data_IF_808389848682
#
_entry.id   IF_808389848682
#
_cell.length_a   1.000
_cell.length_b   1.000
_cell.length_c   1.000
_cell.angle_alpha   90.00
_cell.angle_beta   90.00
_cell.angle_gamma   90.00
#
_symmetry.space_group_name_H-M   'P 1'
#
loop_
_entity.id
_entity.type
_entity.pdbx_description
1 polymer ?
#
# COMPACT_ATOMS: atom_id res chain seq x y z
N UNK A 1 -5.82 44.97 -1.24
CA UNK A 1 -5.35 43.72 -0.81
C UNK A 1 -6.32 42.56 -1.17
N UNK A 2 -5.34 41.66 -2.00
CA UNK A 2 -5.70 40.80 -2.08
C UNK A 2 -6.03 39.30 -0.33
N UNK A 3 -7.12 38.92 -0.38
CA UNK A 3 -7.44 38.32 0.71
C UNK A 3 -6.29 36.91 0.48
N UNK A 4 -5.28 36.41 1.16
CA UNK A 4 -4.33 35.83 1.55
C UNK A 4 -5.84 34.33 1.87
N UNK A 5 -6.23 33.38 0.41
CA UNK A 5 -6.66 32.45 0.87
C UNK A 5 -5.74 31.67 1.65
N UNK A 6 -6.05 31.26 2.19
CA UNK A 6 -5.39 30.10 4.08
C UNK A 6 -5.56 28.78 3.00
N UNK A 7 -4.74 28.32 1.90
CA UNK A 7 -4.28 27.43 1.47
C UNK A 7 -4.92 26.14 2.39
N UNK A 8 -5.68 25.15 2.42
CA UNK A 8 -5.76 24.22 3.75
C UNK A 8 -4.12 23.30 3.53
N UNK A 9 -4.04 22.84 4.30
CA UNK A 9 -2.57 22.44 4.04
C UNK A 9 -2.67 20.73 3.17
N UNK A 10 -1.85 20.73 2.23
CA UNK A 10 -1.58 19.68 1.09
C UNK A 10 -1.81 18.71 2.17
N UNK A 11 -2.82 17.65 1.45
CA UNK A 11 -2.62 16.22 2.21
C UNK A 11 -1.06 15.49 2.16
N UNK A 12 -1.23 14.26 2.95
CA UNK A 12 -0.01 13.50 3.11
C UNK A 12 0.10 12.81 2.32
N UNK A 13 1.17 12.38 1.16
CA UNK A 13 1.43 11.13 0.61
C UNK A 13 2.40 9.81 1.11
N UNK A 14 1.71 8.95 1.60
CA UNK A 14 2.56 7.72 2.30
C UNK A 14 2.57 6.42 1.55
N UNK A 15 3.61 6.11 1.21
CA UNK A 15 3.67 4.69 0.07
C UNK A 15 4.25 3.62 1.13
N UNK A 16 4.16 2.32 0.59
CA UNK A 16 3.91 1.07 1.10
C UNK A 16 4.91 0.02 0.74
N UNK A 17 6.37 -0.27 0.77
CA UNK A 17 7.09 -0.92 -0.25
C UNK A 17 7.39 -2.19 0.56
N UNK A 18 8.45 -3.05 -0.38
CA UNK A 18 8.53 -4.27 -0.12
C UNK A 18 8.26 -5.15 -0.74
N UNK A 19 9.19 -6.66 -0.58
CA UNK A 19 8.87 -7.60 -1.12
C UNK A 19 6.91 -8.54 -0.85
N UNK A 20 6.63 -9.35 -1.76
CA UNK A 20 5.49 -10.01 -1.61
C UNK A 20 4.98 -10.92 -0.04
N UNK A 21 4.50 -10.83 0.51
CA UNK A 21 3.79 -11.26 1.72
C UNK A 21 4.61 -10.48 3.21
N UNK A 22 5.10 -9.28 2.45
CA UNK A 22 5.97 -8.60 4.14
C UNK A 22 4.47 -8.13 4.94
N UNK A 23 3.40 -8.23 4.10
CA UNK A 23 2.31 -7.40 5.64
C UNK A 23 1.62 -6.34 4.87
N UNK A 24 2.42 -5.85 4.11
CA UNK A 24 1.74 -4.33 3.78
C UNK A 24 0.50 -4.10 3.72
N UNK A 25 -0.44 -4.54 2.54
CA UNK A 25 -2.10 -4.56 3.26
C UNK A 25 -2.46 -4.26 4.54
N UNK A 26 -2.16 -5.31 5.16
CA UNK A 26 -2.73 -5.11 6.94
C UNK A 26 -2.67 -4.02 7.72
N UNK A 27 -0.94 -3.64 7.58
CA UNK A 27 -0.73 -2.31 8.18
C UNK A 27 -0.98 -1.27 7.51
N UNK A 28 -1.45 -0.76 6.37
CA UNK A 28 -2.28 -0.22 5.43
C UNK A 28 -3.61 0.13 6.08
N UNK A 29 -4.45 -0.91 6.25
CA UNK A 29 -5.42 -0.98 6.93
C UNK A 29 -5.45 -0.68 8.19
N UNK A 30 -4.92 -0.80 8.91
CA UNK A 30 -4.72 -0.31 9.99
C UNK A 30 -4.23 1.09 10.70
N UNK A 31 -3.42 1.61 9.83
CA UNK A 31 -3.03 2.85 10.04
C UNK A 31 -4.14 3.67 9.10
N UNK A 32 -5.02 3.27 8.46
CA UNK A 32 -5.80 3.95 8.21
C UNK A 32 -7.23 4.24 8.65
N UNK A 33 -7.47 3.20 9.42
CA UNK A 33 -8.27 3.33 10.84
C UNK A 33 -7.91 4.06 12.01
N UNK A 34 -6.58 4.20 12.30
CA UNK A 34 -5.99 5.25 13.36
C UNK A 34 -5.92 6.47 13.14
N UNK A 35 -5.59 6.59 11.39
CA UNK A 35 -5.77 8.08 11.01
C UNK A 35 -7.64 8.12 10.95
N UNK A 36 -8.29 8.07 10.27
CA UNK A 36 -9.67 8.48 10.38
C UNK A 36 -10.21 8.94 11.91
N UNK A 37 -10.07 7.11 13.14
CA UNK A 37 -10.50 7.77 14.34
C UNK A 37 -9.77 8.56 14.86
N UNK A 38 -8.50 9.35 14.00
CA UNK A 38 -7.76 10.71 14.80
C UNK A 38 -8.66 12.04 13.66
N UNK A 39 -9.75 11.70 13.14
CA UNK A 39 -10.35 12.94 11.58
C UNK A 39 -9.67 13.09 11.22
N UNK A 40 -8.81 11.90 10.25
CA UNK A 40 -8.45 12.57 8.78
C UNK A 40 -8.71 11.63 7.87
N UNK A 41 -9.47 12.37 6.95
CA UNK A 41 -10.07 11.45 5.63
C UNK A 41 -8.56 11.04 5.09
N UNK A 42 -8.94 9.20 4.88
CA UNK A 42 -7.72 8.83 4.52
C UNK A 42 -8.32 8.07 3.14
N UNK A 43 -7.57 8.13 1.94
CA UNK A 43 -7.66 7.11 1.15
C UNK A 43 -6.55 6.00 0.82
N UNK A 44 -7.49 5.09 0.94
CA UNK A 44 -6.53 3.72 0.74
C UNK A 44 -6.08 3.31 -1.12
N UNK A 45 -4.94 3.00 -1.77
CA UNK A 45 -4.58 2.66 -2.98
C UNK A 45 -3.68 1.52 -2.75
N UNK A 46 -3.94 1.08 -4.20
CA UNK A 46 -2.70 0.46 -4.89
C UNK A 46 -2.05 0.13 -5.97
N UNK A 47 -1.10 -0.05 -6.45
CA UNK A 47 -0.54 -0.07 -8.01
C UNK A 47 0.32 -1.51 -8.01
N UNK A 48 0.07 -2.04 -9.53
CA UNK A 48 -0.83 -0.77 -10.48
C UNK A 48 -2.53 -1.25 -10.03
N UNK A 49 -3.19 -0.34 -10.88
CA UNK A 49 -4.22 -0.19 -10.27
C UNK A 49 -5.28 0.77 -10.06
N UNK A 50 -6.52 0.88 -9.68
CA UNK A 50 -6.69 2.11 -8.74
C UNK A 50 -8.01 3.12 -9.45
N UNK A 51 -8.18 2.64 -10.76
CA UNK A 51 -8.28 3.70 -11.83
C UNK A 51 -9.06 1.99 -12.81
N UNK A 52 -10.82 2.65 -13.30
CA UNK A 52 -10.79 1.86 -14.57
C UNK A 52 -10.23 1.19 -15.49
N UNK A 53 -9.12 2.13 -15.92
CA UNK A 53 -8.01 1.91 -17.23
C UNK A 53 -6.70 1.14 -16.13
N UNK A 54 -6.62 1.58 -14.75
CA UNK A 54 -5.41 1.05 -14.40
C UNK A 54 -5.55 -0.21 -13.92
N UNK A 55 -6.96 -0.38 -13.92
CA UNK A 55 -7.38 -1.99 -13.47
C UNK A 55 -7.11 -3.20 -14.81
N UNK A 56 -8.09 -2.53 -15.83
CA UNK A 56 -7.47 -2.78 -17.16
C UNK A 56 -6.10 -3.37 -17.53
N UNK A 57 -5.04 -2.21 -17.37
CA UNK A 57 -3.84 -2.50 -17.37
C UNK A 57 -2.87 -3.70 -16.09
N UNK A 58 -3.72 -3.24 -15.26
CA UNK A 58 -3.27 -4.87 -14.32
C UNK A 58 -3.64 -6.27 -14.43
N UNK A 59 -4.72 -6.19 -14.80
CA UNK A 59 -5.38 -7.62 -15.52
C UNK A 59 -3.94 -8.04 -17.05
N UNK A 60 -3.63 -6.69 -17.56
CA UNK A 60 -2.41 -7.43 -18.66
C UNK A 60 -1.47 -7.87 -18.11
N UNK A 61 -0.44 -6.81 -17.40
CA UNK A 61 0.68 -6.75 -16.75
C UNK A 61 0.53 -7.78 -15.75
N UNK A 62 -0.21 -8.51 -15.10
CA UNK A 62 -0.14 -9.64 -14.12
C UNK A 62 -0.40 -10.74 -14.50
N UNK A 63 -1.07 -11.13 -15.60
CA UNK A 63 -1.81 -12.19 -16.32
C UNK A 63 -0.15 -13.16 -16.43
N UNK A 64 -0.34 -14.51 -15.76
CA UNK A 64 0.63 -15.39 -15.71
C UNK A 64 0.97 -15.91 -17.11
N UNK A 65 -0.28 -15.60 -18.37
CA UNK A 65 -0.11 -16.18 -19.41
C UNK A 65 0.49 -15.21 -20.66
N UNK A 66 0.51 -14.27 -20.50
CA UNK A 66 1.21 -12.70 -20.73
C UNK A 66 2.94 -13.41 -20.87
N UNK A 67 3.38 -14.41 -21.07
CA UNK A 67 4.97 -15.01 -20.94
C UNK A 67 5.85 -14.42 -22.21
N UNK A 68 5.60 -13.50 -22.94
CA UNK A 68 5.87 -13.04 -23.94
C UNK A 68 6.14 -11.48 -23.66
N UNK A 69 5.70 -10.90 -22.61
CA UNK A 69 5.81 -9.57 -22.08
C UNK A 69 6.94 -9.05 -22.28
N UNK A 70 7.92 -8.14 -22.92
CA UNK A 70 8.96 -8.08 -22.83
C UNK A 70 9.34 -6.89 -21.72
N UNK A 71 10.26 -6.50 -21.16
CA UNK A 71 10.17 -5.77 -19.94
C UNK A 71 10.44 -4.40 -20.31
N UNK A 72 10.44 -3.82 -21.32
CA UNK A 72 10.23 -2.32 -21.66
C UNK A 72 8.25 -2.09 -21.55
N UNK A 73 7.78 -3.47 -22.43
CA UNK A 73 6.20 -3.34 -22.12
C UNK A 73 5.76 -3.22 -20.90
N UNK A 74 6.49 -3.94 -20.19
CA UNK A 74 6.06 -4.46 -18.36
C UNK A 74 6.15 -3.04 -17.83
N UNK A 75 7.57 -2.24 -17.85
CA UNK A 75 7.61 -1.01 -17.66
C UNK A 75 6.66 0.47 -17.78
N UNK A 76 6.39 0.26 -18.87
CA UNK A 76 5.52 1.24 -19.91
C UNK A 76 3.78 1.13 -19.33
N UNK A 77 3.65 -0.10 -19.23
CA UNK A 77 2.17 -0.38 -18.42
C UNK A 77 2.37 -0.03 -17.03
N UNK A 78 3.60 -0.46 -16.36
CA UNK A 78 3.15 0.32 -15.04
C UNK A 78 3.04 1.64 -14.97
N UNK A 79 3.91 2.02 -15.76
CA UNK A 79 3.67 3.52 -15.94
C UNK A 79 3.00 4.48 -16.34
N UNK A 80 1.90 4.19 -17.86
CA UNK A 80 0.78 4.14 -17.75
C UNK A 80 -0.18 4.28 -16.33
N UNK A 81 -0.59 3.33 -15.82
CA UNK A 81 -1.29 2.78 -14.72
C UNK A 81 -0.91 3.37 -13.90
N UNK A 82 0.18 4.20 -12.99
CA UNK A 82 0.46 5.39 -12.45
C UNK A 82 0.21 6.35 -13.05
N UNK A 83 0.37 6.61 -14.14
CA UNK A 83 0.16 8.32 -14.97
C UNK A 83 -1.47 8.44 -14.28
N UNK A 84 -1.79 7.40 -14.91
CA UNK A 84 -3.73 7.55 -14.65
C UNK A 84 -4.02 8.01 -13.57
N UNK A 85 -3.19 7.09 -12.29
CA UNK A 85 -3.95 7.29 -11.33
C UNK A 85 -3.40 7.84 -10.20
N UNK A 86 -2.26 8.81 -10.59
CA UNK A 86 -1.79 10.20 -10.08
C UNK A 86 -2.22 11.18 -10.58
N UNK A 87 -2.59 11.38 -11.66
CA UNK A 87 -3.48 12.30 -12.53
C UNK A 87 -5.33 12.40 -11.94
N UNK A 88 -5.92 11.46 -12.11
CA UNK A 88 -7.37 10.94 -11.63
C UNK A 88 -7.60 11.60 -10.35
N UNK A 89 -6.54 10.52 -9.47
CA UNK A 89 -6.92 10.45 -7.83
C UNK A 89 -6.06 10.88 -6.98
N UNK A 90 -5.01 10.96 -7.07
CA UNK A 90 -3.99 11.02 -6.25
C UNK A 90 -3.70 12.37 -6.12
N UNK A 91 -3.26 13.48 -6.67
CA UNK A 91 -2.94 14.34 -6.94
C UNK A 91 -4.29 15.25 -6.31
N UNK A 92 -5.36 14.82 -6.69
CA UNK A 92 -6.83 15.76 -6.96
C UNK A 92 -6.83 15.71 -5.07
N UNK A 93 -6.91 14.17 -4.43
CA UNK A 93 -6.95 13.92 -3.27
C UNK A 93 -6.21 14.69 -2.05
N UNK A 94 -4.75 15.14 -2.63
CA UNK A 94 -3.80 15.54 -1.68
C UNK A 94 -4.26 16.47 -1.87
N UNK A 95 -4.83 17.92 -2.99
CA UNK A 95 -4.92 18.72 -3.21
C UNK A 95 -6.22 19.19 -2.24
N UNK A 96 -7.09 18.04 -1.74
CA UNK A 96 -8.55 18.69 -0.39
C UNK A 96 -7.25 18.19 0.45
N UNK A 97 -6.55 17.88 1.16
CA UNK A 97 -5.67 17.79 2.26
C UNK A 97 -5.98 16.03 2.77
N UNK A 98 -6.48 15.34 1.90
CA UNK A 98 -6.54 14.10 2.19
C UNK A 98 -5.29 13.06 2.28
N UNK A 99 -5.00 12.14 3.57
CA UNK A 99 -4.01 11.36 3.34
C UNK A 99 -4.01 10.36 2.88
N UNK A 100 -3.08 10.01 1.36
CA UNK A 100 -3.33 8.86 0.67
C UNK A 100 -2.14 8.06 1.20
N UNK A 101 -2.59 6.76 1.44
CA UNK A 101 -2.37 5.51 1.74
C UNK A 101 -1.52 4.70 0.08
N UNK A 102 -0.35 4.56 -0.07
CA UNK A 102 -0.30 3.45 -1.37
C UNK A 102 -0.03 2.22 -1.32
N UNK A 103 0.05 0.84 -1.60
CA UNK A 103 0.54 -0.12 -1.79
C UNK A 103 1.26 -0.39 -2.73
N UNK A 104 2.73 0.19 -3.04
CA UNK A 104 3.33 0.50 -3.78
C UNK A 104 3.19 1.64 -4.83
N UNK A 105 4.33 2.16 -5.18
CA UNK A 105 4.41 3.12 -5.96
C UNK A 105 5.99 2.98 -6.55
N UNK A 106 6.76 4.63 -7.17
CA UNK A 106 7.90 4.20 -7.84
C UNK A 106 9.18 3.24 -7.34
N UNK A 107 9.30 3.29 -6.16
CA UNK A 107 10.24 2.82 -5.56
C UNK A 107 10.04 1.05 -6.18
N UNK A 108 9.10 0.70 -6.06
CA UNK A 108 8.79 -0.43 -6.94
C UNK A 108 9.01 -0.84 -8.10
N UNK A 109 8.89 0.40 -8.91
CA UNK A 109 9.32 0.16 -10.03
C UNK A 109 10.96 0.37 -10.53
N UNK A 110 11.34 1.14 -10.07
CA UNK A 110 13.11 0.75 -9.31
C UNK A 110 13.30 -0.26 -9.24
N UNK A 111 12.93 -0.98 -8.09
CA UNK A 111 13.48 -2.30 -7.75
C UNK A 111 12.73 -3.60 -8.78
N UNK A 112 12.18 -3.84 -9.38
CA UNK A 112 11.57 -4.70 -9.97
C UNK A 112 12.03 -4.30 -11.70
N UNK A 113 12.20 -3.41 -12.15
CA UNK A 113 12.25 -3.08 -13.53
C UNK A 113 13.80 -2.75 -14.11
N UNK A 114 14.41 -1.90 -12.92
CA UNK A 114 15.74 -1.68 -12.98
C UNK A 114 16.34 -2.72 -12.52
N UNK A 115 16.62 -3.14 -11.14
CA UNK A 115 17.34 -4.33 -10.74
C UNK A 115 16.72 -5.35 -11.16
N UNK A 116 15.41 -5.73 -11.01
CA UNK A 116 14.85 -6.67 -11.00
C UNK A 116 15.35 -7.76 -12.84
N UNK A 117 14.99 -6.43 -13.58
CA UNK A 117 14.91 -6.61 -15.09
C UNK A 117 15.96 -6.64 -15.36
N UNK A 118 16.95 -5.25 -14.84
CA UNK A 118 17.93 -5.17 -15.50
C UNK A 118 18.02 -3.83 -16.31
N UNK A 119 16.60 -3.25 -16.11
CA UNK A 119 16.47 -2.12 -17.14
C UNK A 119 17.74 -0.48 -16.64
N UNK A 120 17.92 0.35 -17.78
CA UNK A 120 18.61 1.41 -17.56
C UNK A 120 17.88 2.44 -16.67
N UNK A 121 18.45 2.50 -15.34
CA UNK A 121 18.18 3.28 -14.11
C UNK A 121 17.99 4.62 -14.33
N UNK A 122 18.12 5.22 -15.62
CA UNK A 122 18.32 6.61 -15.59
C UNK A 122 16.89 6.44 -16.43
N UNK A 123 16.41 5.57 -17.58
CA UNK A 123 15.29 5.39 -18.06
C UNK A 123 14.05 5.23 -17.28
N UNK A 124 13.81 4.38 -16.43
CA UNK A 124 12.96 4.14 -15.47
C UNK A 124 13.02 5.59 -14.24
N UNK A 125 14.13 6.02 -14.16
CA UNK A 125 13.69 7.38 -13.19
C UNK A 125 12.99 8.19 -14.13
N UNK A 126 13.33 8.36 -15.44
CA UNK A 126 12.87 9.32 -16.47
C UNK A 126 11.06 8.69 -16.59
N UNK A 127 10.99 7.47 -16.52
CA UNK A 127 9.70 7.22 -16.89
C UNK A 127 8.68 7.44 -15.76
N UNK A 128 8.98 7.26 -13.93
CA UNK A 128 8.50 7.46 -13.24
C UNK A 128 8.37 9.07 -13.08
N UNK A 129 9.13 10.15 -13.51
CA UNK A 129 9.48 11.68 -13.07
C UNK A 129 8.15 12.09 -13.92
N UNK A 130 8.19 11.35 -15.25
CA UNK A 130 7.02 11.58 -16.32
C UNK A 130 5.28 11.20 -15.68
N UNK A 131 5.42 9.91 -15.69
CA UNK A 131 4.21 9.61 -14.92
C UNK A 131 3.76 10.23 -13.74
N UNK A 132 4.70 10.19 -12.70
CA UNK A 132 4.25 11.01 -11.37
C UNK A 132 3.81 12.74 -11.45
N UNK A 133 4.50 13.44 -12.66
CA UNK A 133 4.53 14.87 -12.70
C UNK A 133 5.39 15.73 -11.50
N UNK A 134 6.35 14.76 -11.09
CA UNK A 134 7.14 15.51 -10.04
C UNK A 134 6.18 15.50 -8.83
N UNK A 135 5.08 14.81 -8.86
CA UNK A 135 4.94 14.33 -7.22
C UNK A 135 5.68 13.25 -6.76
N UNK A 136 6.03 12.99 -5.55
CA UNK A 136 6.98 12.41 -4.71
C UNK A 136 6.33 11.90 -3.07
N UNK A 137 6.13 10.74 -2.82
CA UNK A 137 5.81 9.98 -1.44
C UNK A 137 6.45 10.93 -0.52
N UNK A 138 5.75 11.81 0.90
CA UNK A 138 6.15 12.49 1.75
C UNK A 138 6.82 11.33 2.84
N UNK A 139 6.63 10.00 2.88
CA UNK A 139 7.35 9.11 3.54
C UNK A 139 6.87 7.73 2.63
N UNK A 140 7.56 6.94 2.47
CA UNK A 140 8.00 5.39 2.15
C UNK A 140 8.06 4.54 3.43
N UNK A 141 6.82 3.70 3.72
CA UNK A 141 7.37 2.68 4.76
C UNK A 141 7.88 1.70 3.80
N UNK A 142 9.30 1.16 4.23
CA UNK A 142 10.25 0.01 3.45
C UNK A 142 9.92 -1.40 4.37
N UNK A 143 8.74 -2.19 3.93
CA UNK A 143 8.66 -3.04 4.96
C UNK A 143 9.63 -4.21 4.67
N UNK A 144 10.72 -4.73 5.15
CA UNK A 144 11.29 -5.51 5.23
C UNK A 144 11.25 -7.12 5.56
N UNK A 145 11.25 -8.10 5.25
CA UNK A 145 11.19 -9.49 5.88
C UNK A 145 12.30 -9.71 6.96
N UNK A 146 12.21 -10.15 7.75
CA UNK A 146 13.27 -10.85 8.79
C UNK A 146 14.17 -12.44 8.34
N UNK A 147 13.52 -12.44 7.39
CA UNK A 147 13.66 -14.13 6.68
C UNK A 147 14.02 -14.10 5.08
N UNK A 148 14.22 -14.70 4.55
CA UNK A 148 14.94 -14.79 2.96
C UNK A 148 13.75 -14.65 2.01
N UNK A 149 13.77 -14.13 1.09
CA UNK A 149 12.99 -13.87 0.13
C UNK A 149 11.58 -14.97 -0.19
N UNK A 150 11.94 -15.88 0.19
CA UNK A 150 11.66 -17.69 0.77
C UNK A 150 10.13 -17.32 1.11
N UNK A 151 10.92 -17.10 1.94
CA UNK A 151 9.27 -17.11 3.35
C UNK A 151 8.57 -15.60 3.02
N UNK A 152 8.53 -14.69 2.26
CA UNK A 152 8.36 -13.77 2.05
C UNK A 152 7.01 -14.39 0.67
N UNK A 153 7.27 -14.97 -0.26
CA UNK A 153 6.88 -15.56 -1.40
C UNK A 153 5.80 -16.45 -0.69
N UNK A 154 6.67 -17.76 -0.12
CA UNK A 154 5.51 -18.63 0.42
C UNK A 154 4.33 -17.98 0.85
N UNK A 155 4.07 -17.26 1.43
CA UNK A 155 2.88 -16.82 2.41
C UNK A 155 2.27 -15.70 1.43
N UNK A 156 2.50 -15.60 0.22
CA UNK A 156 1.86 -14.87 -0.46
C UNK A 156 1.12 -15.88 -1.67
N UNK A 157 1.75 -17.13 -2.17
CA UNK A 157 1.50 -18.20 -3.10
C UNK A 157 0.31 -18.59 -2.60
N UNK A 158 -0.70 -18.49 -1.39
CA UNK A 158 -1.81 -19.53 -1.63
C UNK A 158 -2.94 -19.17 -2.54
N UNK A 159 -3.13 -18.48 -3.55
CA UNK A 159 -4.14 -17.52 -4.08
C UNK A 159 -3.31 -17.83 -5.91
N UNK A 160 -2.54 -18.05 -5.83
CA UNK A 160 -1.85 -18.68 -7.40
C UNK A 160 -0.97 -17.55 -8.05
N UNK A 161 0.13 -17.88 -8.42
CA UNK A 161 1.43 -16.77 -8.20
C UNK A 161 0.99 -15.98 -9.76
N UNK A 162 1.05 -14.95 -9.71
CA UNK A 162 1.52 -13.66 -10.85
C UNK A 162 2.14 -14.17 -11.75
N UNK A 163 2.59 -13.18 -12.67
CA UNK A 163 3.71 -13.11 -13.64
C UNK A 163 4.72 -12.53 -12.94
N UNK A 164 4.75 -12.09 -11.74
CA UNK A 164 6.01 -11.42 -11.67
C UNK A 164 6.40 -12.58 -10.07
N UNK A 165 5.82 -13.30 -9.05
CA UNK A 165 5.79 -13.68 -8.37
C UNK A 165 6.48 -15.28 -8.72
N UNK A 166 6.22 -15.28 -10.39
CA UNK A 166 6.84 -16.75 -10.97
C UNK A 166 7.96 -16.57 -11.74
N UNK A 167 8.86 -15.22 -11.21
CA UNK A 167 10.21 -14.58 -12.06
C UNK A 167 11.40 -15.32 -11.08
N UNK A 168 11.38 -15.89 -9.96
CA UNK A 168 12.13 -16.56 -9.30
C UNK A 168 13.26 -16.21 -8.42
N UNK A 169 13.83 -16.91 -7.61
CA UNK A 169 14.29 -16.95 -6.17
C UNK A 169 15.51 -15.49 -6.48
N UNK A 170 16.32 -15.65 -7.61
CA UNK A 170 17.22 -14.97 -7.97
C UNK A 170 16.82 -13.38 -8.08
N UNK A 171 15.89 -13.53 -9.24
CA UNK A 171 15.16 -12.12 -9.21
C UNK A 171 14.43 -11.26 -7.76
N UNK A 172 14.28 -12.12 -7.27
CA UNK A 172 13.68 -11.56 -5.83
C UNK A 172 14.46 -11.30 -4.76
N UNK A 173 15.65 -11.64 -4.75
CA UNK A 173 16.80 -11.74 -4.15
C UNK A 173 17.26 -9.59 -4.62
N UNK A 174 17.38 -10.05 -6.20
CA UNK A 174 17.98 -8.67 -6.59
C UNK A 174 16.94 -7.74 -6.16
N UNK A 175 15.58 -7.83 -6.00
CA UNK A 175 14.16 -6.72 -6.02
C UNK A 175 14.64 -6.78 -4.77
N UNK A 176 14.78 -7.37 -3.60
CA UNK A 176 15.15 -6.99 -2.13
C UNK A 176 16.19 -6.07 -1.57
N UNK A 177 17.46 -6.53 -2.45
CA UNK A 177 18.83 -5.79 -2.39
C UNK A 177 18.72 -4.02 -2.77
N UNK A 178 17.92 -4.13 -3.88
CA UNK A 178 17.56 -2.63 -4.48
C UNK A 178 17.00 -1.72 -3.79
N UNK A 179 15.58 -2.30 -2.53
CA UNK A 179 14.51 -1.71 -1.81
C UNK A 179 15.89 -1.19 -0.54
N UNK A 180 16.47 -1.99 -0.30
CA UNK A 180 17.31 -1.88 0.56
C UNK A 180 18.46 -0.29 0.32
N UNK A 181 19.06 -0.99 -0.71
CA UNK A 181 19.67 0.19 -1.85
C UNK A 181 18.86 1.85 -1.91
N UNK A 182 17.52 1.11 -2.04
CA UNK A 182 16.69 2.60 -2.18
C UNK A 182 16.75 3.21 -1.16
N UNK A 183 16.21 2.54 0.16
CA UNK A 183 16.40 3.29 1.39
C UNK A 183 17.66 3.76 2.09
N UNK A 184 18.68 3.27 2.00
CA UNK A 184 19.94 4.12 1.96
C UNK A 184 20.67 5.25 1.43
N UNK A 185 20.08 5.46 0.36
CA UNK A 185 20.14 6.58 -0.48
C UNK A 185 19.45 7.28 0.14
N UNK A 186 17.67 7.56 0.36
CA UNK A 186 17.12 8.39 1.11
C UNK A 186 16.47 7.76 2.19
N UNK A 187 17.42 7.84 2.81
CA UNK A 187 17.05 7.61 4.74
C UNK A 187 15.80 8.78 5.22
N UNK A 188 15.83 9.77 4.46
CA UNK A 188 14.49 10.73 5.44
C UNK A 188 13.25 10.66 4.97
N UNK A 189 13.12 9.79 3.39
CA UNK A 189 11.79 10.06 3.04
C UNK A 189 11.63 8.11 3.10
N UNK A 190 12.53 7.35 3.01
CA UNK A 190 12.47 5.22 3.04
C UNK A 190 12.72 5.18 4.78
N UNK A 191 11.80 5.12 5.29
CA UNK A 191 11.89 4.41 6.51
C UNK A 191 11.73 2.73 6.56
N UNK A 192 13.07 2.09 6.96
CA UNK A 192 12.84 0.29 6.84
C UNK A 192 12.34 0.10 8.23
N UNK A 193 11.33 -0.65 8.42
CA UNK A 193 10.53 -1.30 9.09
C UNK A 193 10.84 -3.09 9.20
N UNK A 194 10.96 -3.59 9.78
CA UNK A 194 11.78 -5.01 9.64
C UNK A 194 9.98 -5.98 10.29
N UNK A 195 9.90 -6.88 9.82
CA UNK A 195 8.48 -7.42 10.14
C UNK A 195 8.69 -8.13 11.07
N UNK A 196 7.94 -8.10 12.28
CA UNK A 196 8.38 -9.02 13.36
C UNK A 196 7.48 -10.66 12.79
N UNK A 197 7.09 -11.18 14.33
CA UNK A 197 6.61 -11.96 14.31
C UNK A 197 5.05 -11.89 14.74
N UNK A 198 5.23 -11.11 15.75
CA UNK A 198 3.96 -10.39 15.70
C UNK A 198 3.36 -8.68 15.20
N UNK A 199 2.15 -8.69 15.05
CA UNK A 199 1.34 -7.75 13.85
C UNK A 199 1.59 -6.43 14.52
N UNK A 200 1.54 -6.40 15.94
CA UNK A 200 1.43 -5.40 17.18
C UNK A 200 3.04 -4.55 16.56
N UNK A 201 3.73 -5.82 16.83
CA UNK A 201 5.15 -5.07 16.88
C UNK A 201 5.54 -4.25 15.62
N UNK A 202 5.27 -4.74 14.08
CA UNK A 202 5.29 -4.33 13.60
C UNK A 202 4.56 -2.78 13.06
N UNK A 203 3.19 -2.70 13.68
CA UNK A 203 2.15 -1.81 13.64
C UNK A 203 2.82 -0.50 14.40
N UNK A 204 3.38 -0.45 15.41
CA UNK A 204 4.06 -0.04 16.58
C UNK A 204 5.75 0.69 15.55
N UNK A 205 6.63 0.13 15.45
CA UNK A 205 7.58 0.44 14.43
C UNK A 205 6.78 1.21 13.26
N UNK A 206 5.73 0.78 12.40
CA UNK A 206 5.81 1.58 11.54
C UNK A 206 4.93 3.24 11.99
N UNK A 207 4.61 2.97 13.18
CA UNK A 207 3.93 4.42 13.73
C UNK A 207 5.12 5.22 14.03
N UNK A 208 6.32 4.58 14.79
CA UNK A 208 7.06 5.02 15.22
C UNK A 208 7.93 6.07 14.30
N UNK A 209 7.88 5.44 12.55
CA UNK A 209 8.37 6.33 11.67
C UNK A 209 7.74 7.26 11.31
N UNK A 210 6.56 7.26 11.96
CA UNK A 210 5.59 8.53 10.95
C UNK A 210 5.11 9.72 12.21
N UNK A 211 6.00 10.10 13.07
CA UNK A 211 5.56 10.27 14.33
C UNK A 211 5.95 11.63 14.06
N UNK A 212 6.87 12.16 13.08
CA UNK A 212 7.09 13.92 12.57
C UNK A 212 5.81 14.34 11.76
N UNK A 213 5.53 13.36 11.16
CA UNK A 213 3.69 13.78 9.88
C UNK A 213 2.49 13.94 11.16
N UNK A 214 2.86 12.82 12.23
CA UNK A 214 1.40 12.82 13.01
C UNK A 214 2.18 12.56 14.53
N UNK A 215 2.14 13.88 15.10
CA UNK A 215 2.78 13.73 16.37
C UNK A 215 1.88 12.87 17.57
N UNK A 216 0.85 13.21 17.17
CA UNK A 216 -0.39 12.12 18.26
C UNK A 216 0.36 10.73 18.41
N UNK A 217 0.59 10.06 17.45
CA UNK A 217 1.48 8.69 17.11
C UNK A 217 2.39 8.68 18.42
N UNK A 218 3.07 9.63 19.11
CA UNK A 218 4.28 9.64 20.20
C UNK A 218 3.76 9.03 20.99
N UNK A 219 2.09 9.07 22.09
CA UNK A 219 2.09 9.01 22.52
C UNK A 219 0.73 7.67 22.54
N UNK A 220 0.39 7.29 21.60
CA UNK A 220 -0.24 6.26 21.71
C UNK A 220 -0.42 4.69 22.08
N UNK A 221 0.32 4.30 22.66
CA UNK A 221 0.76 3.71 23.43
C UNK A 221 0.40 3.96 25.29
N UNK A 222 1.01 4.87 25.61
CA UNK A 222 0.76 5.29 26.58
C UNK A 222 -1.20 5.38 27.01
N UNK A 223 -1.83 6.16 25.88
CA UNK A 223 -2.57 6.48 25.64
C UNK A 223 -3.59 5.34 26.10
N UNK A 224 -3.52 3.91 25.47
CA UNK A 224 -4.00 2.61 25.06
C UNK A 224 -3.07 1.90 24.83
N UNK A 225 -2.28 1.46 25.98
CA UNK A 225 -1.54 0.03 26.18
C UNK A 225 -1.94 -0.92 24.76
N UNK A 226 -3.18 -1.55 24.84
CA UNK A 226 -3.73 -2.74 23.99
C UNK A 226 -3.88 -1.91 22.41
N UNK A 227 -3.81 -0.81 22.37
CA UNK A 227 -3.85 -0.06 20.59
C UNK A 227 -3.35 -1.07 19.82
N UNK A 228 -2.17 -1.49 19.68
CA UNK A 228 -1.52 -2.52 18.87
C UNK A 228 -2.22 -4.06 18.66
N UNK A 229 -2.47 -4.22 19.53
CA UNK A 229 -2.65 -5.75 20.31
C UNK A 229 -4.06 -6.06 19.40
N UNK A 230 -4.88 -5.18 19.08
CA UNK A 230 -6.24 -5.38 18.36
C UNK A 230 -5.42 -6.42 16.44
N UNK A 231 -4.56 -5.83 16.41
CA UNK A 231 -3.79 -6.60 15.17
C UNK A 231 -3.10 -8.35 15.27
N UNK A 232 -3.31 -8.35 16.39
CA UNK A 232 -2.79 -10.08 16.75
C UNK A 232 -3.86 -10.92 16.91
N UNK A 233 -5.39 -10.12 17.08
CA UNK A 233 -6.82 -11.05 17.58
C UNK A 233 -7.43 -11.20 16.31
N UNK A 234 -7.16 -12.78 16.10
CA UNK A 234 -7.80 -13.63 14.86
C UNK A 234 -9.31 -12.74 14.48
N UNK A 235 -9.87 -12.59 13.56
CA UNK A 235 -11.13 -12.18 13.10
C UNK A 235 -12.11 -13.09 13.65
N UNK A 236 -12.22 -14.62 13.91
CA UNK A 236 -12.90 -15.43 14.50
C UNK A 236 -13.86 -15.15 15.24
N UNK A 237 -13.92 -14.12 15.96
CA UNK A 237 -14.95 -13.95 17.49
C UNK A 237 -16.37 -12.84 17.06
N UNK A 238 -15.82 -12.20 15.68
CA UNK A 238 -16.65 -10.86 15.64
C UNK A 238 -18.12 -10.64 14.71
N UNK A 239 -18.12 -12.39 14.43
CA UNK A 239 -19.36 -13.17 13.11
C UNK A 239 -20.27 -13.73 14.04
N UNK A 240 -20.28 -13.77 15.00
CA UNK A 240 -21.46 -14.18 15.69
C UNK A 240 -22.44 -13.65 16.41
N UNK A 241 -22.64 -12.51 16.78
CA UNK A 241 -23.23 -11.53 18.08
C UNK A 241 -24.51 -10.58 17.33
N UNK A 242 -23.90 -10.53 15.83
CA UNK A 242 -25.19 -9.81 15.34
C UNK A 242 -26.40 -10.34 14.69
N UNK A 243 -26.87 -11.56 14.26
CA UNK A 243 -28.05 -12.80 13.82
C UNK A 243 -29.01 -13.43 14.77
N UNK A 244 -29.90 -12.89 15.62
CA UNK A 244 -30.61 -13.04 16.33
C UNK A 244 -31.29 -12.16 17.13
N UNK A 245 -32.80 -11.61 16.26
CA UNK A 245 -33.74 -11.31 16.72
C UNK A 245 -34.59 -10.44 15.85
N UNK A 246 -35.37 -10.81 14.95
CA UNK A 246 -36.46 -10.14 14.36
C UNK A 246 -36.99 -10.90 13.18
N UNK A 247 -37.53 -12.40 13.85
CA UNK A 247 -38.84 -13.39 12.93
C UNK A 247 -39.56 -13.31 14.23
N UNK A 248 -40.36 -12.57 14.62
CA UNK A 248 -41.75 -12.91 15.21
C UNK A 248 -42.47 -11.83 15.26
N UNK A 249 -44.08 -12.54 14.67
CA UNK A 249 -44.54 -11.36 14.73
C UNK A 249 -45.26 -10.83 13.77
N UNK A 250 -46.05 -11.13 12.89
CA UNK A 250 -47.05 -10.51 12.27
C UNK A 250 -48.58 -11.49 12.08
N UNK A 251 -49.52 -11.42 12.35
CA UNK A 251 -50.73 -12.38 12.83
C UNK A 251 -51.58 -12.27 10.97
N UNK A 252 -52.18 -13.21 10.83
CA UNK A 252 -53.34 -13.08 9.35
C UNK A 252 -54.31 -12.71 9.76
N UNK A 253 -54.75 -12.19 8.29
CA UNK A 253 -55.68 -11.95 8.01
C UNK A 253 -56.53 -12.40 6.83
N UNK A 254 -57.51 -12.90 7.32
CA UNK A 254 -58.36 -14.22 6.03
C UNK A 254 -59.00 -13.49 4.90
N UNK A 255 -59.10 -14.26 3.91
CA UNK A 255 -60.77 -14.13 3.35
C UNK A 255 -60.88 -13.01 2.18
N UNK A 256 -60.93 -13.63 0.98
CA UNK A 256 -62.48 -12.85 0.32
C UNK A 256 -62.19 -12.50 -1.11
N UNK A 257 -62.64 -13.43 -2.08
CA UNK A 257 -63.06 -13.22 -3.61
C UNK A 257 -61.93 -13.19 -4.48
#
# INVERSE_FOLDING_TARGET
MPETQDLAPRGIFITFEGGEGAGKTTHIRFLAEALRAHGREVLCLREPGGTDIGEQLRAVVLDPRNVAMTDEAELLIYEAARAQLVKQVIAPALARGVVVLCDRFTDSTVAYQAYGRGLSREFVDGANAFACQGLRPDRTILMATGGTARTGLARATHRGADRLERAGEEFHARVNEAFMDIARRDPDRVRVVTSADRKSRTASAVFSQLKDLFPWMADVEQRDPAFFDRLDVKRSQVGRAGLRSSAESAPGASQGV
#
